data_IF_035083279274
#
_entry.id   IF_035083279274
#
_cell.length_a   1.000
_cell.length_b   1.000
_cell.length_c   1.000
_cell.angle_alpha   90.00
_cell.angle_beta   90.00
_cell.angle_gamma   90.00
#
_symmetry.space_group_name_H-M   'P 1'
#
loop_
_entity.id
_entity.type
_entity.pdbx_description
1 polymer ?
#
# COMPACT_ATOMS: atom_id res chain seq x y z
N UNK A 1 55.78 -76.35 16.48
CA UNK A 1 56.06 -74.50 16.70
C UNK A 1 54.79 -74.05 16.74
N UNK A 2 54.95 -72.50 17.54
CA UNK A 2 53.33 -71.65 17.42
C UNK A 2 53.70 -70.62 16.29
N UNK A 3 53.26 -70.05 15.65
CA UNK A 3 52.78 -69.38 14.89
C UNK A 3 51.43 -69.79 14.04
N UNK A 4 50.49 -68.83 13.42
CA UNK A 4 50.42 -67.42 13.64
C UNK A 4 48.72 -66.88 13.82
N UNK A 5 48.34 -65.71 14.41
CA UNK A 5 47.14 -64.84 14.18
C UNK A 5 46.29 -65.21 13.15
N UNK A 6 44.32 -65.20 13.79
CA UNK A 6 43.77 -63.84 13.80
C UNK A 6 42.45 -64.03 14.15
N UNK A 7 41.29 -63.69 14.26
CA UNK A 7 40.73 -62.78 14.12
C UNK A 7 39.72 -61.86 15.27
N UNK A 8 39.31 -60.86 14.99
CA UNK A 8 38.15 -59.89 15.97
C UNK A 8 36.75 -59.98 15.53
N UNK A 9 35.76 -59.90 16.45
CA UNK A 9 34.92 -59.30 15.91
C UNK A 9 33.80 -58.58 17.02
N UNK A 10 33.62 -57.21 16.60
CA UNK A 10 33.34 -56.27 17.65
C UNK A 10 31.66 -55.59 16.18
N UNK A 11 31.06 -55.75 17.17
CA UNK A 11 28.99 -55.76 16.26
C UNK A 11 28.40 -54.75 17.08
N UNK A 12 29.03 -53.64 16.46
CA UNK A 12 28.34 -52.34 16.77
C UNK A 12 27.45 -52.06 16.06
N UNK A 13 26.17 -51.84 16.63
CA UNK A 13 25.26 -51.59 15.46
C UNK A 13 25.15 -50.26 15.97
N UNK A 14 25.38 -49.57 14.54
CA UNK A 14 25.20 -48.03 14.22
C UNK A 14 23.15 -48.03 14.36
N UNK A 15 22.54 -47.72 15.21
CA UNK A 15 21.42 -47.45 15.13
C UNK A 15 21.52 -45.60 14.56
N UNK A 16 21.22 -45.83 13.01
CA UNK A 16 21.17 -44.44 12.66
C UNK A 16 20.04 -43.29 12.52
N UNK A 17 19.98 -42.48 13.46
CA UNK A 17 18.77 -41.69 14.17
C UNK A 17 18.99 -41.06 12.87
N UNK A 18 17.69 -41.48 12.14
CA UNK A 18 17.13 -40.27 11.16
C UNK A 18 16.00 -39.10 11.97
N UNK A 19 17.08 -38.25 11.91
CA UNK A 19 16.55 -36.65 12.30
C UNK A 19 15.85 -36.44 11.51
N UNK A 20 14.21 -37.18 11.59
CA UNK A 20 13.03 -36.84 11.15
C UNK A 20 12.55 -35.13 10.76
N UNK A 21 13.50 -34.12 10.50
CA UNK A 21 12.75 -32.87 10.10
C UNK A 21 10.89 -32.80 10.26
N UNK A 22 10.53 -32.17 10.80
CA UNK A 22 9.10 -31.94 11.07
C UNK A 22 8.78 -30.95 9.96
N UNK A 23 8.38 -31.18 9.02
CA UNK A 23 8.15 -29.94 8.23
C UNK A 23 7.40 -29.00 8.58
N UNK A 24 8.05 -27.87 9.24
CA UNK A 24 7.51 -26.34 9.66
C UNK A 24 6.35 -25.89 9.38
N UNK A 25 4.82 -26.31 9.78
CA UNK A 25 3.93 -25.42 9.56
C UNK A 25 4.02 -23.97 9.63
N UNK A 26 3.69 -23.29 8.97
CA UNK A 26 4.13 -21.59 9.99
C UNK A 26 2.65 -20.80 9.71
N UNK A 27 2.18 -20.16 11.00
CA UNK A 27 0.96 -19.99 10.90
C UNK A 27 1.52 -18.35 9.95
N UNK A 28 -0.04 -17.64 9.27
CA UNK A 28 0.59 -16.69 8.33
C UNK A 28 -0.98 -15.65 9.52
N UNK A 29 -0.18 -14.56 10.01
CA UNK A 29 -1.42 -13.23 10.09
C UNK A 29 -1.04 -12.21 9.13
N UNK A 30 -2.43 -11.61 8.77
CA UNK A 30 -2.46 -10.49 7.55
C UNK A 30 -2.88 -9.58 8.77
N UNK A 31 -2.61 -7.84 8.86
CA UNK A 31 -3.22 -7.22 9.72
C UNK A 31 -3.71 -7.54 11.39
N UNK A 32 -2.81 -8.16 11.89
CA UNK A 32 -3.21 -9.26 13.09
C UNK A 32 -4.23 -9.90 13.33
N UNK A 33 -5.05 -10.02 12.29
CA UNK A 33 -5.91 -11.66 11.91
C UNK A 33 -5.12 -13.28 11.58
N UNK A 34 -5.39 -13.83 11.85
CA UNK A 34 -5.12 -15.25 11.59
C UNK A 34 -5.54 -15.86 10.26
N UNK A 35 -4.59 -15.97 8.98
CA UNK A 35 -5.13 -16.33 7.73
C UNK A 35 -5.76 -17.89 8.51
N UNK A 36 -6.93 -18.62 7.78
CA UNK A 36 -7.41 -19.86 8.08
C UNK A 36 -6.46 -20.91 7.22
N UNK A 37 -5.82 -21.52 8.03
CA UNK A 37 -5.45 -23.22 7.87
C UNK A 37 -5.73 -24.36 8.37
N UNK A 38 -5.58 -25.49 7.41
CA UNK A 38 -6.04 -27.13 7.78
C UNK A 38 -4.67 -28.04 7.27
N UNK A 39 -5.03 -29.17 7.22
CA UNK A 39 -4.08 -30.76 7.10
C UNK A 39 -3.75 -30.35 5.72
N UNK A 40 -4.69 -29.83 4.59
CA UNK A 40 -4.61 -29.75 3.13
C UNK A 40 -4.51 -28.14 2.64
N UNK A 41 -5.00 -26.96 3.49
CA UNK A 41 -4.34 -25.78 3.53
C UNK A 41 -3.21 -25.47 4.48
N UNK A 42 -2.31 -25.79 4.28
CA UNK A 42 -0.83 -25.02 5.27
C UNK A 42 0.11 -24.35 4.53
N UNK A 43 1.21 -23.89 4.48
CA UNK A 43 2.21 -23.34 4.64
C UNK A 43 3.32 -24.77 4.34
N UNK A 44 4.32 -24.55 3.23
CA UNK A 44 5.59 -25.57 3.03
C UNK A 44 6.57 -25.21 3.21
N UNK A 45 7.81 -25.22 4.07
CA UNK A 45 9.35 -24.80 3.97
C UNK A 45 10.21 -25.72 2.81
N UNK A 46 10.54 -25.02 2.37
CA UNK A 46 11.83 -25.44 0.95
C UNK A 46 12.34 -24.36 0.51
N UNK A 47 13.34 -24.75 0.45
CA UNK A 47 14.88 -24.15 -0.24
C UNK A 47 15.20 -22.91 0.99
N UNK A 48 14.49 -22.87 2.46
CA UNK A 48 14.84 -21.68 3.62
C UNK A 48 13.44 -20.72 3.11
N UNK A 49 12.30 -20.91 2.39
CA UNK A 49 11.20 -20.18 1.95
C UNK A 49 10.21 -21.05 2.20
N UNK A 50 9.53 -19.99 2.80
CA UNK A 50 7.96 -20.09 3.01
C UNK A 50 7.34 -20.33 1.73
N UNK A 51 6.75 -21.46 1.29
CA UNK A 51 5.88 -21.51 0.04
C UNK A 51 4.41 -21.64 0.42
N UNK A 52 3.35 -20.88 0.03
CA UNK A 52 1.67 -21.20 0.23
C UNK A 52 1.01 -21.13 -1.04
N UNK A 53 -0.09 -21.73 -0.68
CA UNK A 53 -1.28 -21.68 -1.64
C UNK A 53 -1.71 -20.64 -2.21
N UNK A 54 -1.34 -20.12 -3.17
CA UNK A 54 -1.85 -18.87 -3.80
C UNK A 54 -3.32 -18.39 -2.79
N UNK A 55 -4.02 -18.90 -3.18
CA UNK A 55 -5.43 -18.72 -2.99
C UNK A 55 -5.61 -18.20 -1.29
N UNK A 56 -4.93 -18.92 0.01
CA UNK A 56 -5.08 -18.84 0.94
C UNK A 56 -4.58 -17.50 1.36
N UNK A 57 -3.62 -16.62 1.03
CA UNK A 57 -2.88 -15.72 1.25
C UNK A 57 -3.54 -14.69 0.44
N UNK A 58 -3.72 -14.84 -0.75
CA UNK A 58 -4.64 -13.92 -1.69
C UNK A 58 -6.21 -13.24 -1.00
N UNK A 59 -6.83 -14.53 -0.70
CA UNK A 59 -8.07 -14.15 -0.63
C UNK A 59 -8.13 -13.49 1.45
N UNK A 60 -7.09 -14.03 1.93
CA UNK A 60 -6.89 -12.72 3.39
C UNK A 60 -6.42 -11.97 3.24
N UNK A 61 -5.72 -11.33 2.27
CA UNK A 61 -5.32 -9.36 1.87
C UNK A 61 -6.54 -9.33 0.62
N UNK A 62 -7.79 -10.02 0.49
CA UNK A 62 -8.33 -8.90 -0.64
C UNK A 62 -8.13 -9.06 -2.12
N UNK A 63 -7.13 -9.86 -2.81
CA UNK A 63 -7.03 -10.04 -3.35
C UNK A 63 -7.41 -10.85 -4.84
N UNK A 64 -7.38 -10.85 -6.05
CA UNK A 64 -7.88 -11.89 -6.81
C UNK A 64 -6.80 -12.26 -7.80
N UNK A 65 -7.51 -13.79 -8.07
CA UNK A 65 -6.58 -15.00 -8.44
C UNK A 65 -7.38 -15.80 -9.56
N UNK A 66 -7.01 -16.12 -10.35
CA UNK A 66 -6.95 -16.61 -11.75
C UNK A 66 -5.81 -17.79 -12.58
N UNK A 67 -6.24 -18.64 -12.68
CA UNK A 67 -5.41 -19.77 -13.51
C UNK A 67 -5.73 -20.02 -15.03
N UNK A 68 -4.50 -19.71 -15.92
CA UNK A 68 -4.43 -20.09 -16.88
C UNK A 68 -3.49 -21.57 -17.39
N UNK A 69 -4.43 -22.90 -17.51
CA UNK A 69 -4.20 -24.37 -17.57
C UNK A 69 -3.43 -24.59 -18.94
N UNK A 70 -3.53 -23.29 -20.19
CA UNK A 70 -2.95 -23.80 -21.24
C UNK A 70 -1.27 -22.90 -21.18
N UNK A 71 -1.47 -21.96 -20.50
CA UNK A 71 -0.15 -21.33 -19.90
C UNK A 71 0.69 -21.64 -18.90
N UNK A 72 -0.04 -22.68 -17.98
CA UNK A 72 0.31 -22.98 -17.34
C UNK A 72 0.75 -22.07 -15.83
N UNK A 73 0.11 -20.49 -15.74
CA UNK A 73 0.37 -19.59 -15.22
C UNK A 73 -0.88 -19.30 -13.97
N UNK A 74 -0.28 -19.21 -12.31
CA UNK A 74 -1.22 -18.85 -11.35
C UNK A 74 -1.09 -16.76 -11.41
N UNK A 75 -1.98 -16.26 -11.91
CA UNK A 75 -2.06 -14.79 -11.30
C UNK A 75 -2.78 -14.36 -10.11
N UNK A 76 -2.05 -13.68 -9.64
CA UNK A 76 -2.53 -12.48 -7.97
C UNK A 76 -2.51 -11.38 -8.35
N UNK A 77 -4.12 -10.22 -8.24
CA UNK A 77 -3.94 -8.83 -8.69
C UNK A 77 -4.66 -7.94 -7.46
N UNK A 78 -4.09 -6.98 -6.75
CA UNK A 78 -4.70 -6.28 -5.75
C UNK A 78 -4.60 -4.92 -6.09
N UNK A 79 -5.25 -4.01 -6.38
CA UNK A 79 -5.49 -2.73 -7.67
C UNK A 79 -4.09 -2.90 -8.49
N UNK A 80 -3.92 -1.92 -8.86
CA UNK A 80 -2.90 -2.03 -10.22
C UNK A 80 -1.80 -2.63 -10.20
N UNK A 81 -1.48 -3.54 -8.71
CA UNK A 81 -0.20 -4.39 -8.61
C UNK A 81 -0.81 -6.18 -9.08
N UNK A 82 0.03 -6.45 -9.83
CA UNK A 82 0.19 -8.16 -9.76
C UNK A 82 1.34 -8.82 -10.05
N UNK A 83 0.87 -10.26 -9.71
CA UNK A 83 1.98 -11.17 -10.33
C UNK A 83 2.02 -12.24 -10.81
N UNK A 84 2.46 -13.16 -12.31
CA UNK A 84 2.28 -14.17 -12.40
C UNK A 84 2.97 -14.61 -12.65
N UNK A 85 3.05 -16.24 -11.64
CA UNK A 85 4.00 -17.28 -11.19
C UNK A 85 3.68 -18.48 -12.58
N UNK A 86 4.73 -18.48 -13.13
CA UNK A 86 4.25 -20.05 -14.16
C UNK A 86 4.76 -21.20 -13.15
N UNK A 87 3.97 -22.29 -13.05
CA UNK A 87 4.03 -23.59 -12.88
C UNK A 87 5.21 -24.40 -13.01
N UNK A 88 6.40 -25.14 -12.26
CA UNK A 88 7.32 -25.26 -12.60
C UNK A 88 8.63 -24.42 -13.15
N UNK A 89 8.71 -23.08 -13.01
CA UNK A 89 9.51 -22.72 -13.21
C UNK A 89 10.04 -21.69 -12.05
N UNK A 90 11.43 -20.90 -11.73
CA UNK A 90 12.06 -20.16 -10.79
C UNK A 90 12.06 -18.60 -11.13
N UNK A 91 10.52 -18.61 -11.60
CA UNK A 91 10.45 -17.24 -12.50
C UNK A 91 8.81 -16.79 -12.49
N UNK A 92 8.50 -15.24 -12.19
CA UNK A 92 7.65 -14.65 -12.33
C UNK A 92 7.58 -13.27 -12.80
N UNK A 93 6.26 -12.89 -13.45
CA UNK A 93 6.37 -11.51 -13.61
C UNK A 93 5.53 -10.59 -13.11
N UNK A 94 6.19 -9.74 -12.22
CA UNK A 94 5.48 -8.28 -11.43
C UNK A 94 5.05 -7.31 -12.18
N UNK A 95 3.72 -6.42 -12.32
CA UNK A 95 3.64 -5.53 -12.32
C UNK A 95 3.29 -4.63 -11.11
N UNK A 96 4.04 -3.18 -11.49
CA UNK A 96 4.12 -2.41 -9.77
C UNK A 96 3.61 -1.21 -9.93
N UNK A 97 1.60 -1.32 -10.71
CA UNK A 97 1.03 -0.31 -11.03
C UNK A 97 1.55 0.99 -11.63
N UNK A 98 1.75 2.27 -11.53
CA UNK A 98 2.18 3.42 -12.09
C UNK A 98 3.37 3.18 -12.28
N UNK A 99 4.17 3.05 -11.02
CA UNK A 99 5.70 3.12 -11.22
C UNK A 99 6.05 2.06 -12.62
N UNK A 100 5.87 0.83 -12.27
CA UNK A 100 5.96 0.08 -13.48
C UNK A 100 5.08 -1.21 -14.13
N UNK A 101 4.27 -0.26 -15.36
CA UNK A 101 3.34 -1.00 -15.34
C UNK A 101 3.03 -1.84 -16.64
N UNK A 102 4.30 -1.94 -17.08
CA UNK A 102 5.26 -3.48 -18.12
C UNK A 102 5.70 -4.46 -16.83
N UNK A 103 4.83 -5.20 -17.42
CA UNK A 103 5.35 -6.67 -16.71
C UNK A 103 6.90 -7.06 -16.70
N UNK A 104 7.62 -6.64 -15.30
CA UNK A 104 8.89 -7.15 -15.38
C UNK A 104 9.15 -8.27 -14.61
N UNK A 105 10.70 -8.92 -14.99
CA UNK A 105 10.79 -10.61 -14.54
C UNK A 105 11.32 -10.32 -13.07
N UNK A 106 11.02 -11.51 -12.54
CA UNK A 106 11.22 -11.77 -10.98
C UNK A 106 11.90 -13.07 -11.10
N UNK A 107 12.96 -13.14 -10.78
CA UNK A 107 13.23 -14.49 -10.28
C UNK A 107 13.31 -15.18 -8.89
N UNK A 108 13.07 -16.35 -8.45
CA UNK A 108 12.61 -16.76 -7.12
C UNK A 108 13.64 -17.85 -6.90
N UNK A 109 13.67 -17.73 -5.58
CA UNK A 109 14.66 -18.52 -4.59
C UNK A 109 14.42 -19.92 -5.05
N UNK A 110 13.02 -20.00 -5.12
CA UNK A 110 12.23 -21.38 -5.19
C UNK A 110 11.01 -21.57 -6.09
N UNK A 111 10.71 -22.64 -6.64
CA UNK A 111 9.96 -22.99 -7.54
C UNK A 111 8.57 -22.76 -7.53
N UNK A 112 8.00 -22.79 -8.60
CA UNK A 112 6.14 -22.43 -8.48
C UNK A 112 6.15 -23.80 -8.70
N UNK A 113 5.36 -24.27 -7.07
CA UNK A 113 4.91 -25.97 -7.19
C UNK A 113 3.65 -25.91 -7.36
N UNK A 114 2.96 -26.86 -8.04
CA UNK A 114 1.16 -27.52 -8.02
C UNK A 114 1.18 -28.79 -7.36
N UNK A 115 0.63 -28.48 -6.67
CA UNK A 115 0.39 -29.96 -5.70
C UNK A 115 -0.92 -30.27 -4.65
N UNK A 116 -1.62 -30.96 -5.26
CA UNK A 116 -3.16 -31.62 -4.41
C UNK A 116 -3.91 -29.77 -4.94
N UNK A 117 -3.61 -29.88 -6.28
CA UNK A 117 -4.74 -28.98 -6.91
C UNK A 117 -4.35 -27.26 -6.83
N UNK A 118 -3.38 -27.28 -5.73
CA UNK A 118 -2.80 -25.83 -5.89
C UNK A 118 -1.63 -25.53 -5.89
N UNK A 119 -1.38 -24.01 -6.60
CA UNK A 119 -0.07 -24.05 -6.56
C UNK A 119 0.41 -22.97 -5.39
N UNK A 120 1.66 -23.63 -5.19
CA UNK A 120 2.17 -22.98 -4.28
C UNK A 120 3.60 -22.02 -4.57
N UNK A 121 3.49 -20.91 -3.90
CA UNK A 121 4.54 -19.75 -4.05
C UNK A 121 5.25 -19.13 -3.26
N UNK A 122 6.39 -18.57 -3.09
CA UNK A 122 6.74 -17.65 -2.07
C UNK A 122 6.24 -16.49 -1.35
N UNK A 123 6.25 -16.84 0.11
CA UNK A 123 5.07 -16.02 0.47
C UNK A 123 5.11 -14.25 0.33
N UNK A 124 7.01 -14.04 0.38
CA UNK A 124 7.27 -13.25 0.56
C UNK A 124 6.82 -12.03 -1.16
N UNK A 125 7.24 -13.18 -2.21
CA UNK A 125 7.03 -12.56 -3.39
C UNK A 125 5.27 -11.65 -3.81
N UNK A 126 4.14 -12.45 -3.33
CA UNK A 126 3.18 -11.77 -3.16
C UNK A 126 2.86 -10.91 -2.24
N UNK A 127 3.26 -11.22 -0.77
CA UNK A 127 3.54 -9.27 0.22
C UNK A 127 4.00 -8.70 -0.89
N UNK A 128 5.82 -8.76 -1.09
CA UNK A 128 6.13 -7.41 -1.60
C UNK A 128 5.44 -7.24 -2.73
N UNK A 129 5.08 -7.70 -3.79
CA UNK A 129 4.42 -7.12 -5.13
C UNK A 129 2.94 -6.07 -4.40
N UNK A 130 2.31 -6.57 -3.65
CA UNK A 130 1.05 -7.01 -3.02
C UNK A 130 1.58 -5.32 -2.17
N UNK A 131 2.29 -4.65 -1.98
CA UNK A 131 2.86 -3.77 -1.11
C UNK A 131 2.95 -3.97 0.50
N UNK A 132 2.23 -5.28 0.92
CA UNK A 132 2.36 -5.90 2.62
C UNK A 132 3.93 -6.13 2.65
N UNK A 133 4.62 -5.61 4.23
CA UNK A 133 5.70 -6.32 4.53
C UNK A 133 5.88 -8.14 5.00
N UNK A 134 6.77 -8.30 4.82
CA UNK A 134 6.56 -9.70 5.32
C UNK A 134 7.74 -10.40 6.74
N UNK A 135 7.34 -10.19 8.09
CA UNK A 135 8.19 -10.58 9.06
C UNK A 135 7.68 -11.67 10.03
N UNK A 136 8.85 -12.42 10.06
CA UNK A 136 9.21 -13.89 10.97
C UNK A 136 9.21 -13.24 12.47
N UNK A 137 7.73 -13.66 13.33
CA UNK A 137 8.26 -14.01 14.55
C UNK A 137 8.71 -14.99 15.05
N UNK A 138 9.16 -14.69 16.50
CA UNK A 138 10.25 -15.60 17.12
C UNK A 138 9.10 -16.88 17.16
N UNK A 139 8.06 -17.00 17.21
CA UNK A 139 7.10 -18.30 17.40
C UNK A 139 7.55 -18.99 15.86
N UNK A 140 7.94 -18.37 14.60
CA UNK A 140 8.10 -19.56 13.83
C UNK A 140 7.02 -18.49 12.92
N UNK A 141 5.51 -18.38 13.20
CA UNK A 141 4.64 -17.13 12.42
C UNK A 141 5.09 -16.33 11.42
N UNK A 142 4.55 -16.43 10.81
CA UNK A 142 4.50 -14.90 9.45
C UNK A 142 3.61 -14.15 9.59
N UNK A 143 4.00 -12.47 9.97
CA UNK A 143 3.32 -11.36 10.19
C UNK A 143 3.27 -10.59 8.73
N UNK A 144 2.26 -10.73 7.97
CA UNK A 144 1.96 -9.64 6.77
C UNK A 144 1.50 -8.87 7.80
N UNK A 145 1.78 -7.33 7.00
CA UNK A 145 1.67 -5.96 7.62
C UNK A 145 1.11 -4.93 5.85
N UNK A 146 0.29 -4.26 6.17
CA UNK A 146 -0.02 -3.15 5.31
C UNK A 146 1.11 -2.01 5.62
N UNK A 147 1.04 -1.15 5.24
CA UNK A 147 2.18 0.13 5.69
C UNK A 147 1.28 0.98 6.42
N UNK A 148 0.05 1.15 6.70
CA UNK A 148 -0.60 1.49 7.36
C UNK A 148 -0.74 0.56 8.99
N UNK A 149 -0.06 0.49 9.94
CA UNK A 149 0.36 -0.28 11.54
C UNK A 149 -1.04 -0.21 12.25
N UNK A 150 -0.93 -0.93 13.27
CA UNK A 150 -2.20 -0.74 14.58
C UNK A 150 -2.28 0.56 15.05
N UNK A 151 -0.92 1.14 15.42
CA UNK A 151 -0.91 2.08 15.73
C UNK A 151 -1.87 3.31 15.31
N UNK A 152 -1.68 3.38 13.59
CA UNK A 152 -1.71 4.12 12.54
C UNK A 152 -3.47 4.12 12.37
N UNK A 153 -3.35 2.46 12.19
CA UNK A 153 -5.28 2.55 12.42
C UNK A 153 -5.99 3.68 13.58
N UNK A 154 -5.46 2.88 14.53
CA UNK A 154 -6.17 3.35 16.45
C UNK A 154 -6.42 5.34 15.81
N UNK A 155 -5.24 6.25 15.18
CA UNK A 155 -5.21 7.15 15.10
C UNK A 155 -6.39 7.77 14.21
N UNK A 156 -6.14 7.13 13.18
CA UNK A 156 -7.10 7.24 11.94
C UNK A 156 -8.94 6.75 12.29
N UNK A 157 -8.76 6.19 13.69
CA UNK A 157 -10.02 5.28 13.96
C UNK A 157 -10.78 6.01 14.77
N UNK A 158 -9.94 6.33 16.53
CA UNK A 158 -10.13 7.11 17.18
C UNK A 158 -9.69 8.44 17.70
N UNK A 159 -8.59 8.65 17.00
CA UNK A 159 -7.91 9.99 17.37
C UNK A 159 -8.72 11.32 16.76
N UNK A 160 -7.83 12.27 17.05
CA UNK A 160 -8.90 13.49 16.74
C UNK A 160 -8.57 13.90 15.22
N UNK A 161 -9.59 14.66 14.46
CA UNK A 161 -10.03 14.97 13.01
C UNK A 161 -8.23 15.86 12.52
N UNK A 162 -7.85 16.55 13.47
CA UNK A 162 -6.37 17.32 13.36
C UNK A 162 -5.03 16.03 13.29
N UNK A 163 -5.60 14.95 14.05
CA UNK A 163 -4.21 14.01 14.03
C UNK A 163 -4.43 13.34 12.88
N UNK A 164 -5.51 12.67 12.58
CA UNK A 164 -5.74 12.05 11.56
C UNK A 164 -5.67 12.17 10.62
N UNK A 165 -5.82 13.84 10.15
CA UNK A 165 -5.39 14.64 8.75
C UNK A 165 -3.95 14.70 9.00
N UNK A 166 -3.62 14.87 9.83
CA UNK A 166 -1.66 15.03 10.02
C UNK A 166 -1.42 13.93 9.86
N UNK A 167 -1.58 12.66 10.29
CA UNK A 167 -1.39 11.50 9.76
C UNK A 167 -1.13 11.30 8.33
N UNK A 168 -2.20 11.74 7.40
CA UNK A 168 -2.65 11.54 6.57
C UNK A 168 -1.68 12.20 5.76
N UNK A 169 -1.62 13.88 5.85
CA UNK A 169 -0.80 14.30 5.33
C UNK A 169 0.80 14.20 5.18
N UNK A 170 1.64 13.36 6.20
CA UNK A 170 2.65 12.66 6.43
C UNK A 170 2.86 11.25 5.75
N UNK A 171 2.04 10.46 6.15
CA UNK A 171 2.23 9.14 5.36
C UNK A 171 1.42 8.26 4.61
N UNK A 172 0.24 9.19 4.41
CA UNK A 172 -1.18 8.45 2.89
C UNK A 172 -0.35 8.56 1.39
N UNK A 173 0.68 9.01 0.92
CA UNK A 173 1.18 9.74 -0.27
C UNK A 173 2.24 8.52 -0.26
N UNK A 174 3.15 8.35 0.62
CA UNK A 174 4.42 7.80 0.63
C UNK A 174 3.99 6.42 0.33
N UNK A 175 3.36 5.36 0.43
CA UNK A 175 2.92 4.26 -0.16
C UNK A 175 1.56 3.61 -0.40
N UNK A 176 0.78 5.32 -1.01
CA UNK A 176 -0.65 4.76 -1.49
C UNK A 176 -0.42 4.10 -2.57
N UNK A 177 -1.38 3.34 -3.19
CA UNK A 177 -1.26 2.46 -4.23
C UNK A 177 -2.49 2.66 -5.10
N UNK A 178 -2.70 2.65 -6.68
CA UNK A 178 -3.19 2.92 -7.44
C UNK A 178 -4.44 1.98 -8.10
N UNK A 179 -5.63 2.55 -7.86
CA UNK A 179 -6.79 1.41 -8.50
C UNK A 179 -6.65 1.36 -10.12
N UNK A 180 -7.00 0.73 -10.77
CA UNK A 180 -7.04 -0.24 -11.96
C UNK A 180 -7.10 1.24 -12.90
N UNK A 181 -6.00 2.28 -12.50
CA UNK A 181 -6.01 2.96 -13.60
C UNK A 181 -5.00 3.53 -14.73
N UNK A 182 -5.28 3.64 -15.93
CA UNK A 182 -4.19 3.95 -16.84
C UNK A 182 -3.27 5.45 -16.16
N UNK A 183 -1.76 5.05 -16.23
CA UNK A 183 -0.74 5.75 -16.27
C UNK A 183 -1.20 7.04 -16.58
N UNK A 184 -1.08 8.42 -16.12
CA UNK A 184 -1.45 10.15 -16.66
C UNK A 184 0.23 10.54 -17.10
N UNK A 185 0.35 10.31 -18.23
CA UNK A 185 1.80 11.37 -18.55
C UNK A 185 1.25 12.73 -18.73
N UNK A 186 1.72 13.94 -18.25
CA UNK A 186 1.47 15.32 -18.27
C UNK A 186 2.06 15.50 -19.72
N UNK A 187 1.80 16.55 -20.79
CA UNK A 187 1.82 16.96 -21.35
C UNK A 187 3.02 17.73 -21.29
N UNK A 188 3.15 18.38 -20.84
CA UNK A 188 4.01 19.67 -20.21
C UNK A 188 4.10 19.59 -18.72
N UNK A 189 5.53 19.25 -18.14
CA UNK A 189 6.00 19.70 -16.84
C UNK A 189 5.74 20.59 -16.33
N UNK A 190 4.93 21.35 -14.70
CA UNK A 190 4.79 22.04 -14.18
C UNK A 190 5.86 21.37 -12.84
N UNK A 191 6.81 23.41 -12.72
CA UNK A 191 7.59 22.84 -11.28
C UNK A 191 6.28 23.32 -10.22
N UNK A 192 5.66 22.09 -9.94
CA UNK A 192 4.88 22.41 -8.38
C UNK A 192 4.94 22.36 -7.23
N UNK A 193 5.63 23.82 -6.98
CA UNK A 193 5.73 24.68 -5.96
C UNK A 193 5.05 24.51 -4.53
N UNK A 194 3.74 24.17 -5.27
CA UNK A 194 2.66 23.76 -4.15
C UNK A 194 1.52 22.62 -4.08
N UNK A 195 1.38 22.01 -2.79
CA UNK A 195 0.62 20.62 -2.47
C UNK A 195 -0.59 21.10 -1.82
N UNK A 196 -1.64 21.02 -2.14
CA UNK A 196 -3.04 21.60 -1.41
C UNK A 196 -3.68 20.06 -1.32
N UNK A 197 -3.92 19.63 0.27
CA UNK A 197 -4.88 18.49 0.51
C UNK A 197 -6.39 19.01 0.51
N UNK A 198 -7.57 18.48 0.30
CA UNK A 198 -8.48 18.88 -0.22
C UNK A 198 -9.50 17.47 0.95
N UNK A 199 -9.82 17.62 2.42
CA UNK A 199 -10.53 16.96 3.05
C UNK A 199 -12.11 17.34 2.78
N UNK A 200 -12.83 16.62 2.43
CA UNK A 200 -14.17 16.47 2.98
C UNK A 200 -14.81 16.98 4.14
N UNK A 201 -15.59 18.05 4.72
CA UNK A 201 -15.82 18.97 6.14
C UNK A 201 -16.30 17.65 7.12
N UNK A 202 -15.02 17.02 8.29
CA UNK A 202 -15.64 16.34 9.24
C UNK A 202 -14.78 14.90 8.71
N UNK A 203 -13.26 14.93 7.60
CA UNK A 203 -13.38 13.56 7.07
C UNK A 203 -11.73 13.47 6.86
N UNK A 204 -11.09 12.56 7.07
CA UNK A 204 -9.43 12.30 7.14
C UNK A 204 -8.94 11.00 5.73
N UNK A 205 -10.08 9.98 6.30
CA UNK A 205 -9.58 8.74 5.93
C UNK A 205 -10.07 8.79 3.98
N UNK A 206 -10.33 9.49 3.74
CA UNK A 206 -10.43 9.98 2.09
C UNK A 206 -10.58 11.40 2.18
N UNK A 207 -9.62 12.20 0.76
CA UNK A 207 -9.03 13.25 0.34
C UNK A 207 -8.61 13.29 -0.66
N UNK A 208 -8.44 14.58 -1.76
CA UNK A 208 -7.98 15.43 -2.91
C UNK A 208 -6.70 15.80 -2.61
N UNK A 209 -5.77 15.01 -3.55
CA UNK A 209 -4.34 15.89 -3.49
C UNK A 209 -4.35 16.66 -4.70
N UNK A 210 -4.14 18.25 -4.83
CA UNK A 210 -4.01 18.95 -5.87
C UNK A 210 -2.59 19.11 -6.17
N UNK A 211 -1.55 19.34 -6.92
CA UNK A 211 -0.05 19.28 -7.14
C UNK A 211 0.15 19.45 -8.26
N UNK A 212 1.13 20.20 -8.45
CA UNK A 212 1.38 20.34 -10.05
C UNK A 212 0.70 20.41 -10.80
N UNK A 213 0.65 19.63 -12.18
CA UNK A 213 -0.31 19.07 -13.16
C UNK A 213 -1.35 17.94 -12.45
N UNK A 214 -1.20 17.49 -11.55
CA UNK A 214 -2.40 16.28 -11.43
C UNK A 214 -3.33 17.10 -9.87
N UNK A 215 -4.61 15.96 -10.08
CA UNK A 215 -5.36 15.90 -9.18
C UNK A 215 -5.80 14.46 -8.62
N UNK A 216 -5.51 14.00 -7.41
CA UNK A 216 -5.75 12.36 -7.17
C UNK A 216 -6.44 12.58 -6.38
N UNK A 217 -7.48 11.69 -5.86
CA UNK A 217 -8.54 11.54 -4.71
C UNK A 217 -7.55 9.77 -4.47
N UNK A 218 -6.98 10.32 -2.50
CA UNK A 218 -7.13 8.76 -2.32
C UNK A 218 -8.38 8.39 -1.20
N UNK A 219 -8.32 6.95 -0.93
CA UNK A 219 -9.33 6.66 -0.18
C UNK A 219 -8.23 5.57 1.14
N UNK A 220 -8.70 5.40 2.49
CA UNK A 220 -8.32 4.40 2.94
C UNK A 220 -9.20 2.61 3.02
N UNK A 221 -8.46 1.94 1.99
CA UNK A 221 -8.79 0.74 1.78
C UNK A 221 -7.91 -0.44 2.04
N UNK A 222 -8.53 -1.27 3.18
CA UNK A 222 -8.07 -2.30 3.50
C UNK A 222 -6.18 -2.56 4.23
N UNK A 223 -5.95 -1.32 4.79
CA UNK A 223 -4.50 -0.30 5.27
C UNK A 223 -4.03 0.34 4.40
N UNK A 224 -3.81 0.78 3.30
CA UNK A 224 -3.26 1.17 2.01
C UNK A 224 -4.11 2.20 2.04
N UNK A 225 -3.71 3.65 1.54
CA UNK A 225 -4.40 4.55 1.35
C UNK A 225 -4.65 4.25 -0.54
N UNK A 226 -5.47 4.32 -1.65
CA UNK A 226 -5.46 3.81 -2.47
C UNK A 226 -6.05 5.03 -3.74
N UNK A 227 -5.09 5.92 -4.23
CA UNK A 227 -5.75 6.38 -5.84
C UNK A 227 -7.42 5.62 -6.59
N UNK A 228 -7.93 6.32 -6.71
CA UNK A 228 -9.45 5.72 -7.23
C UNK A 228 -9.99 6.51 -7.88
N UNK A 229 -9.31 8.03 -8.21
CA UNK A 229 -9.83 8.68 -9.22
C UNK A 229 -8.73 9.59 -9.49
N UNK A 230 -8.48 9.98 -10.71
CA UNK A 230 -7.54 11.28 -11.17
C UNK A 230 -7.76 11.84 -11.96
N UNK A 231 -6.81 13.43 -12.35
CA UNK A 231 -6.68 14.05 -13.82
C UNK A 231 -6.34 14.98 -13.89
N UNK A 232 -5.29 15.29 -14.97
CA UNK A 232 -4.57 16.45 -15.19
C UNK A 232 -4.88 17.71 -14.65
N UNK A 233 -3.87 18.84 -14.35
CA UNK A 233 -4.53 19.95 -14.42
C UNK A 233 -3.91 21.03 -15.55
N UNK A 234 -4.55 21.80 -16.03
CA UNK A 234 -4.05 22.26 -17.30
C UNK A 234 -3.17 23.19 -16.71
N UNK A 235 -2.00 23.31 -17.33
CA UNK A 235 -1.17 24.29 -17.28
C UNK A 235 -1.50 25.94 -17.87
N UNK A 236 -1.80 26.92 -16.91
CA UNK A 236 -2.44 28.37 -17.31
C UNK A 236 -2.28 29.36 -16.48
N UNK A 237 -2.50 30.42 -16.78
CA UNK A 237 -2.92 31.56 -15.74
C UNK A 237 -3.34 31.69 -14.26
N UNK A 238 -3.54 30.57 -13.92
CA UNK A 238 -4.47 29.94 -12.76
C UNK A 238 -3.58 28.94 -11.96
N UNK A 239 -4.02 28.94 -10.60
CA UNK A 239 -3.88 28.06 -9.47
C UNK A 239 -4.73 26.67 -9.92
N UNK A 240 -3.66 26.14 -9.15
CA UNK A 240 -4.04 24.21 -9.25
C UNK A 240 -5.43 24.06 -9.06
N UNK A 241 -5.34 24.63 -7.58
CA UNK A 241 -7.32 24.41 -6.87
C UNK A 241 -7.84 25.10 -7.82
N UNK A 242 -7.87 25.92 -7.75
CA UNK A 242 -9.21 27.13 -8.40
C UNK A 242 -9.28 26.61 -9.83
N UNK A 243 -8.48 25.81 -10.61
CA UNK A 243 -8.66 24.85 -11.93
C UNK A 243 -9.49 23.64 -11.47
N UNK A 244 -9.01 23.09 -10.34
CA UNK A 244 -9.73 21.70 -9.86
C UNK A 244 -11.04 21.90 -9.07
N UNK A 245 -11.50 23.03 -8.32
CA UNK A 245 -12.45 23.44 -7.88
C UNK A 245 -13.44 24.04 -8.74
N UNK A 246 -13.14 24.57 -10.52
CA UNK A 246 -14.34 25.14 -11.30
C UNK A 246 -14.27 24.01 -12.20
N UNK A 247 -14.04 22.30 -12.02
CA UNK A 247 -13.96 20.90 -12.50
C UNK A 247 -12.93 21.66 -14.00
N UNK A 248 -12.01 22.35 -14.01
CA UNK A 248 -11.46 22.44 -15.34
C UNK A 248 -10.31 21.38 -15.16
N UNK A 249 -10.31 20.02 -15.42
CA UNK A 249 -9.50 19.13 -15.46
C UNK A 249 -9.22 18.07 -16.68
N UNK A 250 -8.82 17.57 -16.90
CA UNK A 250 -8.60 16.72 -18.76
C UNK A 250 -8.19 15.13 -17.90
N UNK A 251 -7.96 14.40 -18.87
CA UNK A 251 -7.84 13.15 -19.01
C UNK A 251 -7.96 12.32 -17.97
N UNK A 252 -9.28 12.74 -16.97
CA UNK A 252 -9.82 11.91 -16.00
C UNK A 252 -9.99 10.69 -16.06
N UNK A 253 -9.51 10.06 -14.91
CA UNK A 253 -9.68 8.42 -14.75
C UNK A 253 -9.99 8.05 -13.58
N UNK A 254 -11.05 7.08 -13.54
CA UNK A 254 -11.59 6.34 -12.25
C UNK A 254 -12.95 6.73 -12.00
N UNK A 255 -13.42 6.99 -11.13
CA UNK A 255 -14.96 7.37 -10.92
C UNK A 255 -14.43 8.63 -9.75
N UNK A 256 -14.99 10.15 -9.72
CA UNK A 256 -15.21 10.83 -9.32
C UNK A 256 -16.19 10.64 -8.10
N UNK A 257 -15.38 10.61 -6.72
CA UNK A 257 -16.68 10.85 -5.79
C UNK A 257 -18.03 11.84 -5.61
N UNK A 258 -18.89 10.91 -6.28
CA UNK A 258 -20.43 11.44 -6.36
C UNK A 258 -20.99 11.95 -5.49
N UNK A 259 -20.85 11.70 -4.18
CA UNK A 259 -20.96 12.49 -3.15
C UNK A 259 -20.35 13.62 -2.39
N UNK A 260 -19.54 13.76 -2.83
CA UNK A 260 -18.08 15.31 -2.91
C UNK A 260 -18.74 16.01 -3.83
N UNK A 261 -19.58 16.31 -4.55
CA UNK A 261 -20.01 17.03 -5.64
C UNK A 261 -20.81 18.10 -4.75
N UNK A 262 -20.27 19.13 -4.68
CA UNK A 262 -20.98 20.55 -3.58
C UNK A 262 -20.80 20.06 -2.35
N UNK A 263 -20.07 19.77 -2.02
CA UNK A 263 -19.52 19.47 -0.34
C UNK A 263 -18.41 20.76 0.22
N UNK A 264 -18.61 20.93 1.27
CA UNK A 264 -17.48 22.07 1.39
C UNK A 264 -16.21 21.17 2.00
N UNK A 265 -15.03 21.40 2.22
CA UNK A 265 -13.94 21.18 1.84
C UNK A 265 -13.14 21.84 3.34
N UNK A 266 -12.26 21.13 3.92
CA UNK A 266 -11.19 21.91 4.53
C UNK A 266 -9.78 21.46 3.83
N UNK A 267 -9.07 22.15 3.60
CA UNK A 267 -7.70 22.40 2.86
C UNK A 267 -6.51 22.41 3.75
N UNK A 268 -5.22 21.93 3.24
CA UNK A 268 -4.39 22.74 3.88
C UNK A 268 -3.40 22.99 2.55
N UNK A 269 -2.64 23.61 2.49
CA UNK A 269 -1.75 24.19 1.30
C UNK A 269 -0.69 24.04 2.11
N UNK A 270 0.96 23.15 1.78
CA UNK A 270 2.12 23.49 1.77
C UNK A 270 2.25 23.88 0.22
N UNK A 271 3.69 25.18 0.62
CA UNK A 271 4.08 25.74 -0.69
C UNK A 271 5.64 25.94 -0.24
N UNK A 272 6.75 25.47 -1.07
CA UNK A 272 8.25 25.70 -1.00
C UNK A 272 8.95 26.35 -2.36
N UNK A 273 9.45 27.27 -2.47
CA UNK A 273 10.31 27.73 -3.69
C UNK A 273 11.20 28.43 -3.05
N UNK A 274 12.45 27.79 -3.78
CA UNK A 274 13.88 28.43 -3.40
C UNK A 274 14.53 28.39 -1.68
N UNK A 275 14.01 29.80 -1.32
CA UNK A 275 13.91 29.58 0.74
C UNK A 275 12.56 30.30 1.33
N UNK A 276 11.67 30.48 0.13
CA UNK A 276 10.41 30.66 0.61
C UNK A 276 9.75 30.01 0.69
N UNK A 277 8.90 29.59 2.19
CA UNK A 277 8.06 28.14 2.51
C UNK A 277 6.79 29.25 2.88
N UNK A 278 5.37 28.51 2.17
CA UNK A 278 3.85 29.13 2.48
C UNK A 278 3.41 27.85 3.38
N UNK A 279 2.82 27.91 4.18
CA UNK A 279 1.31 27.30 4.69
C UNK A 279 0.51 27.76 4.40
N UNK A 280 -0.77 26.98 4.40
CA UNK A 280 -1.64 27.99 4.62
C UNK A 280 -3.27 27.09 4.84
N UNK A 281 -3.94 27.17 5.59
CA UNK A 281 -5.08 26.41 6.13
C UNK A 281 -6.11 26.81 5.96
N UNK A 282 -7.63 26.41 5.86
CA UNK A 282 -8.99 26.76 6.05
C UNK A 282 -9.66 25.96 5.29
N UNK A 283 -11.24 26.97 4.83
CA UNK A 283 -12.68 25.81 4.24
C UNK A 283 -12.52 26.63 2.98
N UNK A 284 -13.35 25.43 2.14
CA UNK A 284 -14.03 26.02 0.93
C UNK A 284 -15.78 25.87 1.22
N UNK A 285 -16.36 26.55 0.75
CA UNK A 285 -17.56 26.43 0.62
C UNK A 285 -18.09 25.70 -0.67
N UNK A 286 -19.66 24.83 -0.20
CA UNK A 286 -20.11 24.23 -1.40
C UNK A 286 -20.35 25.22 -2.72
N UNK A 287 -20.00 26.80 -2.66
CA UNK A 287 -19.99 27.49 -3.51
C UNK A 287 -18.69 27.25 -4.44
N UNK A 288 -17.67 27.30 -3.85
CA UNK A 288 -16.51 27.57 -4.38
C UNK A 288 -15.52 28.21 -3.28
N UNK A 289 -16.60 29.09 -2.22
CA UNK A 289 -16.35 30.23 -1.42
C UNK A 289 -14.58 29.80 -0.61
N UNK A 290 -13.92 30.57 -0.65
CA UNK A 290 -12.84 30.09 0.10
C UNK A 290 -12.63 30.95 0.91
N UNK A 291 -12.10 30.24 2.36
CA UNK A 291 -12.28 31.14 3.52
C UNK A 291 -10.48 30.65 4.39
N UNK A 292 -9.75 31.60 4.41
CA UNK A 292 -8.38 31.51 5.13
C UNK A 292 -8.85 31.46 6.57
N UNK A 293 -8.30 30.75 7.24
CA UNK A 293 -8.50 30.16 8.46
C UNK A 293 -6.78 30.52 9.41
N UNK A 294 -5.78 30.17 8.45
CA UNK A 294 -4.62 30.77 8.78
C UNK A 294 -3.53 30.38 8.18
N UNK A 295 -2.30 31.02 8.43
CA UNK A 295 -1.00 31.06 7.28
C UNK A 295 0.51 31.25 8.27
N UNK A 296 1.00 30.54 7.87
CA UNK A 296 2.50 30.85 7.74
C UNK A 296 3.14 30.67 6.54
N UNK A 297 3.97 32.53 6.47
CA UNK A 297 4.94 32.74 5.06
C UNK A 297 6.06 33.13 5.81
N UNK A 298 7.37 32.27 5.33
CA UNK A 298 8.41 32.63 5.61
C UNK A 298 9.46 32.47 4.42
N UNK A 299 10.53 33.59 4.98
CA UNK A 299 11.95 33.54 3.64
C UNK A 299 13.05 33.62 4.37
N UNK A 300 13.47 32.34 4.19
CA UNK A 300 14.78 32.19 5.02
C UNK A 300 14.08 31.60 6.21
N UNK A 301 14.97 32.09 7.38
CA UNK A 301 14.41 32.49 9.02
C UNK A 301 13.58 33.63 9.11
N UNK A 302 13.12 34.35 8.38
CA UNK A 302 12.40 35.74 8.63
C UNK A 302 11.23 35.61 7.80
N UNK A 303 10.15 35.57 8.95
CA UNK A 303 8.40 35.22 9.42
C UNK A 303 7.77 36.15 8.44
N UNK A 304 7.54 36.19 7.24
CA UNK A 304 6.78 37.41 6.71
C UNK A 304 5.31 37.36 6.29
N UNK A 305 4.55 36.70 6.92
CA UNK A 305 2.94 37.05 7.21
C UNK A 305 2.85 35.34 8.39
N UNK A 306 2.23 35.76 9.46
CA UNK A 306 2.09 34.61 10.42
C UNK A 306 0.55 34.85 10.91
N UNK A 307 -0.58 34.33 11.27
CA UNK A 307 -2.04 34.45 11.41
C UNK A 307 -3.07 33.76 11.63
N UNK A 308 -3.73 33.25 12.15
CA UNK A 308 -4.93 32.46 12.31
C UNK A 308 -4.09 31.15 12.97
N UNK A 309 -5.10 30.00 12.38
CA UNK A 309 -4.67 29.04 12.95
C UNK A 309 -4.22 27.51 11.89
N UNK A 310 -2.73 27.10 11.88
CA UNK A 310 -2.83 26.05 10.97
C UNK A 310 -2.88 24.67 11.53
N UNK A 311 -3.78 24.29 12.48
CA UNK A 311 -4.72 23.41 13.15
C UNK A 311 -5.15 22.30 11.83
N UNK A 312 -5.17 21.38 11.69
CA UNK A 312 -5.86 20.53 10.65
C UNK A 312 -7.41 20.01 10.77
N UNK A 313 -8.04 20.96 11.59
CA UNK A 313 -9.38 21.25 11.73
C UNK A 313 -10.15 22.30 11.95
N UNK A 314 -11.29 22.90 11.50
CA UNK A 314 -11.86 24.13 11.30
C UNK A 314 -12.73 24.71 12.56
N UNK A 315 -12.71 25.55 13.43
CA UNK A 315 -13.42 25.83 14.28
C UNK A 315 -14.81 25.31 13.82
N UNK A 316 -15.25 24.39 15.09
CA UNK A 316 -16.43 23.69 15.44
C UNK A 316 -16.61 22.67 14.30
N UNK A 317 -15.46 22.01 13.76
CA UNK A 317 -15.75 21.27 12.79
C UNK A 317 -15.61 19.94 13.57
N UNK A 318 -16.48 19.06 13.31
CA UNK A 318 -16.65 17.74 14.45
C UNK A 318 -16.21 16.30 12.79
N UNK A 319 -15.96 15.53 13.73
CA UNK A 319 -15.17 14.12 12.99
C UNK A 319 -16.63 12.78 12.41
N UNK A 320 -16.85 12.94 11.17
CA UNK A 320 -18.02 12.59 10.49
C UNK A 320 -17.86 11.39 10.00
N UNK A 321 -16.54 10.56 9.86
CA UNK A 321 -16.78 9.21 9.26
C UNK A 321 -16.56 8.37 9.85
N UNK A 322 -16.67 6.77 9.29
CA UNK A 322 -17.03 5.57 9.83
C UNK A 322 -15.75 5.57 10.52
N UNK A 323 -15.54 5.22 11.76
CA UNK A 323 -14.53 4.49 12.32
C UNK A 323 -14.43 3.60 11.97
N UNK A 324 -12.95 3.28 11.74
CA UNK A 324 -12.69 1.34 10.96
C UNK A 324 -12.04 0.68 12.47
N UNK A 325 -12.75 -0.39 11.93
CA UNK A 325 -12.59 -1.97 13.39
C UNK A 325 -10.52 -1.95 13.02
#
# INVERSE_FOLDING_TARGET
>A
MKKIITLAAALSLLAASQVANAATTRHIIVNDQMVASSSDITSIVENGRTLVPLRMVADAVGASVSWDAKARTASVRKWADSIVFKAGTKTAAAVYGSVSPNPQKVDLDTEVIVRRDRVYVPLRMIAHTLGYSANMRDNGSILLQSPISRADREVLATGTLSDARMFVKTKAVQNARNAELPTLYPPQGREGFAATYLFPAGEANRFFLVAGDTAAFYELKGGFFVVTWRALIPVGNKDELGLFMEGKYTMAQGTYPADLKGKEFFYFTNSSIVTSERREAGRIAADGTTTRLGIKWTIGEEVKEQSGSLALVAPNETRKEVRLP
#
